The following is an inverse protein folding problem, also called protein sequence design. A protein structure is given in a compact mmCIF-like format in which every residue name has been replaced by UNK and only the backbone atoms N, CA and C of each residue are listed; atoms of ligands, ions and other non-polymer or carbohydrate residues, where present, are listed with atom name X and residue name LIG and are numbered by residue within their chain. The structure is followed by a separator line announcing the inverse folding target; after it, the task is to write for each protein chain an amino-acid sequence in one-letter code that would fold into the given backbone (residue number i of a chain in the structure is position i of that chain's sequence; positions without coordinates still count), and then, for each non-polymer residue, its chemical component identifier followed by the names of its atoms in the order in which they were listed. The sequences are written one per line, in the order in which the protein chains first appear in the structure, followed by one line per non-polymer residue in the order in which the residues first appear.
data_IF_419582575954
#
_entry.id   IF_419582575954
#
_cell.length_a   1.000
_cell.length_b   1.000
_cell.length_c   1.000
_cell.angle_alpha   90.00
_cell.angle_beta   90.00
_cell.angle_gamma   90.00
#
_symmetry.space_group_name_H-M   'P 1'
#
loop_
_entity.id
_entity.type
_entity.pdbx_description
1 polymer ?
#
# COMPACT_ATOMS: atom_id res chain seq x y z
N UNK A 1 10.74 43.39 -11.05
CA UNK A 1 9.75 43.44 -9.93
C UNK A 1 8.69 42.19 -10.40
N UNK A 2 7.70 42.73 -11.23
CA UNK A 2 6.62 41.78 -11.43
C UNK A 2 7.10 40.24 -12.17
N UNK A 3 7.69 39.84 -12.87
CA UNK A 3 8.79 38.88 -13.22
C UNK A 3 8.90 38.55 -11.89
N UNK A 4 9.87 38.71 -11.11
CA UNK A 4 10.31 38.18 -9.89
C UNK A 4 9.02 37.80 -8.71
N UNK A 5 8.13 38.57 -8.50
CA UNK A 5 7.12 37.81 -7.90
C UNK A 5 5.87 36.79 -8.16
N UNK A 6 5.89 36.66 -9.99
CA UNK A 6 5.48 35.50 -10.18
C UNK A 6 6.03 34.54 -10.33
N UNK A 7 7.65 34.55 -10.29
CA UNK A 7 8.44 33.47 -10.07
C UNK A 7 8.14 32.71 -8.47
N UNK A 8 8.10 33.63 -7.91
CA UNK A 8 8.19 33.28 -6.27
C UNK A 8 6.68 32.91 -5.97
N UNK A 9 5.62 33.26 -6.72
CA UNK A 9 4.30 32.41 -6.59
C UNK A 9 4.17 31.37 -7.31
N UNK A 10 4.81 31.18 -8.97
CA UNK A 10 4.68 29.78 -9.04
C UNK A 10 6.09 28.88 -7.80
N UNK A 11 6.76 29.08 -7.47
CA UNK A 11 7.80 28.35 -7.11
C UNK A 11 6.80 27.94 -5.36
N UNK A 12 6.01 28.83 -4.85
CA UNK A 12 5.59 28.45 -3.59
C UNK A 12 4.11 27.29 -4.14
N UNK A 13 3.33 27.77 -5.14
CA UNK A 13 2.49 26.30 -5.61
C UNK A 13 3.04 25.26 -6.20
N UNK A 14 4.29 25.37 -6.51
CA UNK A 14 4.94 24.05 -7.56
C UNK A 14 5.23 23.98 -5.71
N UNK A 15 6.20 23.80 -4.65
CA UNK A 15 6.43 23.56 -3.21
C UNK A 15 5.16 22.62 -2.90
N UNK A 16 4.17 23.77 -2.67
CA UNK A 16 2.46 23.00 -1.97
C UNK A 16 2.12 21.67 -2.88
N UNK A 17 2.22 21.80 -4.24
CA UNK A 17 1.95 20.91 -4.78
C UNK A 17 2.54 19.56 -4.74
N UNK A 18 4.00 19.76 -4.60
CA UNK A 18 4.73 18.16 -4.65
C UNK A 18 4.64 18.26 -2.91
N UNK A 19 4.63 18.54 -1.88
CA UNK A 19 4.00 18.62 -0.52
C UNK A 19 2.59 17.60 -0.29
N UNK A 20 1.60 17.75 -1.50
CA UNK A 20 0.76 17.16 -1.58
C UNK A 20 0.71 15.92 -2.26
N UNK A 21 0.96 15.69 -3.44
CA UNK A 21 1.19 14.75 -4.07
C UNK A 21 2.38 13.99 -4.53
N UNK A 22 3.37 14.02 -3.80
CA UNK A 22 4.86 13.76 -3.30
C UNK A 22 4.91 13.77 -1.99
N UNK A 23 6.58 13.60 -1.42
CA UNK A 23 6.65 13.64 0.08
C UNK A 23 7.48 14.66 0.10
N UNK A 24 6.93 15.84 -0.74
CA UNK A 24 8.17 17.42 -1.06
C UNK A 24 8.55 17.32 -1.57
N UNK A 25 9.55 18.64 -1.98
CA UNK A 25 10.62 18.77 -3.16
C UNK A 25 11.62 18.22 -3.32
N UNK A 26 12.33 17.20 -3.97
CA UNK A 26 13.88 16.81 -3.95
C UNK A 26 14.34 18.13 -4.09
N UNK A 27 15.72 17.84 -4.09
CA UNK A 27 17.04 18.62 -3.71
C UNK A 27 17.29 18.64 -5.63
N UNK A 28 16.96 18.29 -6.18
CA UNK A 28 17.35 18.53 -7.85
C UNK A 28 16.03 18.60 -8.34
N UNK A 29 14.90 19.29 -8.01
CA UNK A 29 14.15 19.53 -8.09
C UNK A 29 14.02 21.56 -8.37
N UNK A 30 14.12 21.83 -9.55
CA UNK A 30 14.03 23.47 -10.10
C UNK A 30 12.33 23.24 -10.25
N UNK A 31 11.48 24.08 -9.39
CA UNK A 31 10.55 24.23 -8.64
C UNK A 31 9.68 25.19 -9.39
N UNK A 32 10.44 26.01 -10.04
CA UNK A 32 10.19 27.49 -11.08
C UNK A 32 10.07 26.57 -12.50
N UNK A 33 10.55 25.55 -12.43
CA UNK A 33 10.53 24.77 -14.36
C UNK A 33 9.81 23.36 -14.45
N UNK A 34 9.00 23.37 -13.28
CA UNK A 34 8.42 21.56 -12.90
C UNK A 34 6.81 22.38 -14.54
N UNK A 35 6.78 21.50 -14.56
CA UNK A 35 5.41 20.60 -15.56
C UNK A 35 5.20 19.76 -14.96
N UNK A 36 3.89 20.28 -14.00
CA UNK A 36 2.86 19.08 -13.57
C UNK A 36 2.30 18.39 -14.13
N UNK A 37 1.79 18.63 -15.38
CA UNK A 37 0.89 17.63 -15.79
C UNK A 37 2.24 16.23 -16.40
N UNK A 38 3.39 16.51 -16.58
CA UNK A 38 4.32 15.52 -17.40
C UNK A 38 5.25 15.03 -16.04
N UNK A 39 5.51 15.58 -14.58
CA UNK A 39 5.76 15.36 -13.56
C UNK A 39 4.68 13.87 -12.96
N UNK A 40 3.23 14.22 -12.99
CA UNK A 40 2.32 13.53 -13.29
C UNK A 40 2.51 12.53 -13.59
N UNK A 41 2.74 12.44 -15.05
CA UNK A 41 3.07 10.88 -15.98
C UNK A 41 4.10 10.12 -15.16
N UNK A 42 5.08 11.00 -15.27
CA UNK A 42 6.45 10.33 -14.91
C UNK A 42 6.71 9.81 -13.61
N UNK A 43 5.89 10.06 -12.46
CA UNK A 43 6.10 9.93 -10.85
C UNK A 43 4.82 9.05 -10.49
N UNK A 44 4.35 8.78 -11.76
CA UNK A 44 3.30 7.66 -11.59
C UNK A 44 3.52 5.78 -11.91
N UNK A 45 4.71 6.05 -11.96
CA UNK A 45 5.12 4.45 -12.99
C UNK A 45 4.87 3.56 -12.13
N UNK A 46 4.44 2.19 -12.43
CA UNK A 46 3.87 1.26 -11.43
C UNK A 46 5.50 0.28 -11.04
N UNK A 47 6.25 0.42 -10.31
CA UNK A 47 7.31 -0.60 -9.73
C UNK A 47 7.58 -1.11 -8.39
N UNK A 48 6.59 -2.47 -8.77
CA UNK A 48 6.33 -3.23 -7.63
C UNK A 48 8.38 -3.68 -6.85
N UNK A 49 7.47 -3.86 -5.76
CA UNK A 49 9.07 -4.21 -4.43
C UNK A 49 8.98 -5.45 -4.76
N UNK A 50 9.98 -6.42 -5.06
CA UNK A 50 10.70 -7.95 -5.17
C UNK A 50 12.01 -7.97 -3.79
N UNK A 51 11.80 -7.78 -2.97
CA UNK A 51 12.53 -7.87 -1.76
C UNK A 51 12.67 -8.88 -1.01
N UNK A 52 11.51 -9.89 -1.49
CA UNK A 52 10.88 -10.82 -0.27
C UNK A 52 10.78 -11.85 -1.24
N UNK A 53 11.41 -13.10 -1.53
CA UNK A 53 11.09 -14.11 -2.54
C UNK A 53 10.02 -15.23 -1.72
N UNK A 54 9.06 -16.12 -2.48
CA UNK A 54 7.69 -16.75 -2.50
C UNK A 54 8.22 -17.88 -1.18
N UNK A 55 8.17 -17.71 -0.06
CA UNK A 55 8.41 -18.85 0.49
C UNK A 55 8.11 -20.54 -0.03
N UNK A 56 8.92 -21.19 -0.68
CA UNK A 56 8.69 -22.78 -0.71
C UNK A 56 7.91 -23.66 0.51
N UNK A 57 7.11 -23.84 0.44
CA UNK A 57 6.10 -24.75 1.47
C UNK A 57 6.48 -26.47 1.06
N UNK A 58 7.34 -26.97 1.94
CA UNK A 58 7.96 -28.00 2.24
C UNK A 58 7.02 -28.20 3.14
N UNK A 59 6.67 -30.03 3.27
CA UNK A 59 6.09 -31.00 4.24
C UNK A 59 6.48 -30.63 5.54
N UNK A 60 7.90 -30.24 5.68
CA UNK A 60 8.46 -29.53 7.04
C UNK A 60 7.58 -28.09 7.66
N UNK A 61 8.03 -27.57 6.24
CA UNK A 61 7.41 -26.09 6.75
C UNK A 61 6.01 -26.29 7.48
N UNK A 62 5.15 -26.85 6.98
CA UNK A 62 3.33 -27.25 7.05
C UNK A 62 3.36 -27.83 8.50
N UNK A 63 3.90 -28.98 8.59
CA UNK A 63 3.49 -29.57 10.19
C UNK A 63 5.38 -29.10 11.25
N UNK A 64 5.14 -28.16 11.32
CA UNK A 64 6.58 -27.66 11.92
C UNK A 64 6.09 -27.77 13.27
N UNK A 65 7.60 -28.43 13.90
CA UNK A 65 7.70 -27.78 15.38
C UNK A 65 7.17 -26.45 16.24
N UNK A 66 7.13 -26.29 17.37
CA UNK A 66 7.38 -24.93 18.07
C UNK A 66 8.46 -24.10 17.61
N UNK A 67 9.11 -24.93 17.43
CA UNK A 67 10.65 -24.50 17.67
C UNK A 67 11.13 -23.99 15.44
N UNK A 68 10.47 -24.53 15.02
CA UNK A 68 10.28 -24.44 13.54
C UNK A 68 9.38 -23.16 13.44
N UNK A 69 8.14 -22.80 13.80
CA UNK A 69 7.56 -22.15 13.69
C UNK A 69 7.92 -20.90 14.19
N UNK A 70 8.30 -20.61 15.39
CA UNK A 70 9.39 -19.55 15.98
C UNK A 70 10.43 -19.33 15.15
N UNK A 71 11.08 -19.92 14.64
CA UNK A 71 12.49 -19.52 13.54
C UNK A 71 11.63 -19.33 12.37
N UNK A 72 10.58 -18.87 11.82
CA UNK A 72 9.99 -19.20 10.74
C UNK A 72 9.56 -17.57 10.81
N UNK A 73 8.51 -17.05 12.20
CA UNK A 73 8.53 -16.12 12.45
C UNK A 73 9.61 -15.20 12.59
N UNK A 74 10.83 -15.38 13.38
CA UNK A 74 11.45 -14.51 13.73
C UNK A 74 12.48 -14.31 11.71
N UNK A 75 12.55 -15.22 11.03
CA UNK A 75 13.01 -14.70 9.31
C UNK A 75 12.06 -13.87 9.07
N UNK A 76 10.82 -14.01 9.27
CA UNK A 76 10.13 -13.26 8.77
C UNK A 76 9.94 -11.88 9.36
N UNK A 77 10.40 -11.65 10.41
CA UNK A 77 10.53 -10.43 10.72
C UNK A 77 11.49 -9.74 10.46
N UNK A 78 12.76 -10.29 10.09
CA UNK A 78 13.83 -9.61 9.30
C UNK A 78 13.49 -9.25 8.31
N UNK A 79 12.72 -10.24 7.37
CA UNK A 79 12.43 -9.95 6.30
C UNK A 79 11.66 -8.77 6.12
N UNK A 80 10.45 -8.49 7.49
CA UNK A 80 9.85 -6.69 6.92
C UNK A 80 10.55 -6.04 7.35
N UNK A 81 11.60 -5.94 8.05
CA UNK A 81 12.30 -4.93 8.17
C UNK A 81 13.33 -4.80 7.01
N UNK A 82 13.40 -5.40 5.91
CA UNK A 82 14.20 -5.49 4.49
C UNK A 82 13.25 -5.13 3.62
N UNK A 83 11.51 -5.26 3.93
CA UNK A 83 11.00 -5.06 2.73
C UNK A 83 10.72 -3.69 3.27
N UNK A 84 10.27 -3.27 4.43
CA UNK A 84 10.31 -1.75 4.87
C UNK A 84 11.35 -0.82 4.45
N UNK A 85 12.56 -1.20 4.79
CA UNK A 85 13.71 -0.67 4.21
C UNK A 85 13.70 -0.28 2.46
N UNK A 86 13.53 -1.62 1.63
CA UNK A 86 13.34 -1.13 0.55
C UNK A 86 12.29 -0.08 -0.03
N UNK A 87 10.77 -0.46 0.89
CA UNK A 87 9.68 0.42 0.35
C UNK A 87 9.92 1.88 1.36
N UNK A 88 10.71 2.43 2.02
CA UNK A 88 11.33 3.93 2.22
C UNK A 88 11.93 4.39 1.40
N UNK A 89 12.78 3.46 0.84
CA UNK A 89 13.68 3.68 -0.64
C UNK A 89 13.04 4.07 -1.58
N UNK A 90 12.22 3.30 -1.79
CA UNK A 90 11.25 3.33 -3.03
C UNK A 90 10.46 4.80 -3.09
N UNK A 91 9.73 5.17 -1.62
CA UNK A 91 9.19 6.34 -1.32
C UNK A 91 10.31 7.64 -1.44
N UNK A 92 10.88 7.36 -1.25
CA UNK A 92 12.09 9.17 -1.65
C UNK A 92 12.75 9.10 -3.16
N UNK A 93 12.28 7.98 -3.83
CA UNK A 93 12.50 8.30 -5.52
C UNK A 93 11.27 9.11 -5.67
N UNK A 94 12.24 10.24 -6.82
CA UNK A 94 10.85 11.27 -6.93
C UNK A 94 10.21 10.67 -8.37
N UNK A 95 11.07 9.78 -8.97
CA UNK A 95 10.47 8.96 -10.00
C UNK A 95 9.04 8.08 -10.20
N UNK A 96 8.96 7.78 -9.27
CA UNK A 96 7.56 7.14 -8.46
C UNK A 96 6.98 7.53 -7.64
N UNK A 97 7.52 9.12 -6.94
CA UNK A 97 6.51 9.92 -5.81
C UNK A 97 5.20 9.92 -6.15
N UNK A 98 4.59 9.84 -7.19
CA UNK A 98 2.84 10.34 -6.56
C UNK A 98 2.45 8.81 -6.45
N UNK A 99 2.66 7.81 -7.28
CA UNK A 99 2.62 6.64 -6.99
C UNK A 99 2.50 6.23 -5.68
N UNK A 100 3.77 6.15 -5.29
CA UNK A 100 4.29 5.85 -3.56
C UNK A 100 3.59 6.73 -2.91
N UNK A 101 3.23 7.98 -2.75
CA UNK A 101 2.14 8.83 -2.09
C UNK A 101 0.89 7.97 -1.99
N UNK A 102 0.30 7.78 -3.25
CA UNK A 102 -0.90 6.80 -3.52
C UNK A 102 -1.29 5.64 -2.49
N UNK A 103 0.30 4.90 -2.93
CA UNK A 103 0.34 3.44 -2.20
C UNK A 103 0.45 3.69 -0.60
N UNK A 104 1.29 4.29 0.09
CA UNK A 104 0.92 4.97 1.35
C UNK A 104 -0.41 5.20 1.71
N UNK A 105 -1.01 6.18 0.69
CA UNK A 105 -2.45 6.90 1.72
C UNK A 105 -3.43 5.26 1.48
N UNK A 106 -3.31 4.57 0.56
CA UNK A 106 -4.39 3.05 0.64
C UNK A 106 -3.94 2.47 1.25
N UNK A 107 -2.26 2.05 1.96
CA UNK A 107 -1.77 1.04 2.78
C UNK A 107 -2.17 1.45 4.14
N UNK A 108 -2.86 2.97 4.52
CA UNK A 108 -3.36 3.74 5.79
C UNK A 108 -4.61 3.21 5.68
N UNK A 109 -5.30 3.71 4.65
CA UNK A 109 -6.70 3.32 4.72
C UNK A 109 -7.14 1.72 4.90
N UNK A 110 -6.40 1.01 3.76
CA UNK A 110 -6.90 -0.63 4.42
C UNK A 110 -6.04 -1.37 5.11
N UNK A 111 -5.54 -0.51 6.12
CA UNK A 111 -4.59 -1.18 7.55
C UNK A 111 -4.95 -2.57 7.72
N UNK A 112 -4.09 -3.51 7.58
CA UNK A 112 -4.12 -4.86 7.85
C UNK A 112 -3.17 -5.57 8.74
N UNK A 113 -3.10 -6.08 9.60
CA UNK A 113 -1.93 -6.46 10.07
C UNK A 113 -1.40 -8.01 9.49
N UNK A 114 -0.24 -8.32 8.44
CA UNK A 114 0.21 -9.48 8.50
C UNK A 114 1.61 -9.84 8.73
N UNK A 115 1.16 -11.20 9.30
CA UNK A 115 2.70 -11.37 10.09
C UNK A 115 3.42 -11.80 8.60
N UNK A 116 3.33 -12.49 7.71
CA UNK A 116 3.96 -13.13 6.32
C UNK A 116 4.65 -12.01 6.14
N UNK A 117 5.67 -11.74 5.39
CA UNK A 117 6.81 -10.87 5.03
C UNK A 117 5.92 -10.88 3.34
N UNK A 118 6.40 -12.32 3.03
CA UNK A 118 5.99 -12.28 2.00
C UNK A 118 4.55 -11.51 1.41
N UNK A 119 3.26 -12.31 1.85
CA UNK A 119 1.92 -12.10 1.94
C UNK A 119 2.10 -10.61 1.77
N UNK A 120 2.88 -9.61 3.10
CA UNK A 120 3.21 -8.13 3.43
C UNK A 120 3.65 -7.42 1.96
N UNK A 121 4.35 -8.18 1.27
CA UNK A 121 5.05 -7.42 0.18
C UNK A 121 3.62 -7.93 -1.30
N UNK A 122 3.20 -8.76 -1.04
CA UNK A 122 2.23 -9.09 -2.43
C UNK A 122 0.62 -7.96 -1.66
N UNK A 123 0.67 -7.80 -0.43
CA UNK A 123 -1.00 -6.48 -0.48
C UNK A 123 -0.29 -5.26 -0.76
N UNK A 124 1.11 -4.63 -0.44
CA UNK A 124 1.72 -3.54 -0.68
C UNK A 124 1.92 -3.28 -2.33
N UNK A 125 2.28 -4.57 -3.02
CA UNK A 125 2.33 -4.49 -4.44
C UNK A 125 0.54 -4.62 -5.15
N UNK A 126 0.15 -5.18 -4.61
CA UNK A 126 -1.43 -5.20 -5.13
C UNK A 126 -1.99 -3.74 -4.71
N UNK A 127 -1.80 -2.99 -3.51
CA UNK A 127 -1.78 -1.77 -3.10
C UNK A 127 -1.43 -0.85 -4.42
N UNK A 128 0.02 -0.40 -4.64
CA UNK A 128 0.77 -0.02 -5.86
C UNK A 128 -0.05 -0.33 -6.99
N UNK A 129 0.02 -1.16 -7.39
CA UNK A 129 -0.92 -0.79 -8.84
C UNK A 129 -2.16 -0.81 -9.08
N UNK A 130 -2.85 -0.50 -8.27
CA UNK A 130 -3.88 0.19 -8.29
C UNK A 130 -4.14 1.23 -7.65
N UNK A 131 -3.08 2.26 -7.18
CA UNK A 131 -3.23 3.26 -6.06
C UNK A 131 -3.60 4.47 -7.01
N UNK A 132 -3.55 4.71 -8.39
CA UNK A 132 -3.91 5.55 -9.25
C UNK A 132 -4.83 5.43 -10.38
N UNK A 133 -5.57 3.78 -9.82
CA UNK A 133 -6.81 3.65 -10.55
C UNK A 133 -8.11 3.29 -10.00
N UNK A 134 -9.04 3.12 -10.58
CA UNK A 134 -10.37 3.22 -9.78
C UNK A 134 -10.30 2.29 -8.60
N UNK A 135 -11.38 3.30 -7.68
CA UNK A 135 -11.77 2.16 -6.21
C UNK A 135 -12.23 0.75 -6.13
N UNK A 136 -13.54 1.17 -7.37
CA UNK A 136 -13.89 -0.50 -7.52
C UNK A 136 -12.90 -1.48 -7.65
N UNK A 137 -12.04 -0.97 -8.40
CA UNK A 137 -10.97 -2.44 -8.96
C UNK A 137 -9.73 -2.22 -7.61
N UNK A 138 -9.75 -1.85 -7.03
CA UNK A 138 -8.78 -1.64 -6.03
C UNK A 138 -9.36 -2.48 -4.75
N UNK A 139 -10.33 -1.95 -4.63
CA UNK A 139 -11.37 -2.87 -3.48
C UNK A 139 -11.69 -4.36 -3.34
N UNK A 140 -11.60 -4.72 -4.85
CA UNK A 140 -11.94 -5.85 -5.72
C UNK A 140 -10.78 -6.44 -5.25
N UNK A 141 -9.39 -6.36 -5.65
CA UNK A 141 -9.04 -6.77 -5.22
C UNK A 141 -7.97 -6.67 -4.06
N UNK A 142 -8.05 -6.05 -3.36
CA UNK A 142 -7.78 -6.09 -1.64
C UNK A 142 -9.00 -6.92 -1.04
N UNK A 143 -9.68 -6.79 -1.68
CA UNK A 143 -10.86 -7.83 -0.87
C UNK A 143 -10.52 -9.73 -1.07
N UNK A 144 -9.10 -9.84 -2.09
CA UNK A 144 -8.97 -11.02 -2.68
C UNK A 144 -7.34 -11.52 -1.97
N UNK A 145 -7.64 -10.14 -1.30
CA UNK A 145 -6.01 -9.94 -0.90
C UNK A 145 -5.61 -11.33 0.12
N UNK A 146 -4.56 -12.48 0.31
CA UNK A 146 -4.62 -13.25 1.06
C UNK A 146 -4.13 -12.18 2.64
N UNK A 147 -3.45 -11.52 2.89
CA UNK A 147 -3.14 -10.76 4.13
C UNK A 147 -4.19 -10.33 4.52
N UNK A 148 -5.52 -9.47 3.74
CA UNK A 148 -6.64 -9.39 4.44
C UNK A 148 -7.78 -10.06 4.82
N UNK A 149 -7.60 -11.17 3.96
CA UNK A 149 -8.91 -12.33 3.73
C UNK A 149 -8.26 -13.03 5.37
N UNK A 150 -6.66 -13.08 5.94
CA UNK A 150 -6.02 -14.02 7.09
C UNK A 150 -6.62 -12.68 8.05
N UNK A 151 -6.33 -12.03 8.02
CA UNK A 151 -6.68 -10.52 9.15
C UNK A 151 -8.02 -10.43 9.58
N UNK A 152 -9.13 -10.72 8.81
CA UNK A 152 -10.15 -10.60 9.04
C UNK A 152 -10.98 -11.90 9.12
N UNK A 153 -10.11 -12.82 9.26
CA UNK A 153 -10.43 -14.48 9.84
C UNK A 153 -11.45 -14.84 8.51
N UNK A 154 -11.69 -14.41 7.50
CA UNK A 154 -12.24 -15.31 6.21
C UNK A 154 -12.02 -16.50 5.47
N UNK A 155 -10.96 -16.82 6.33
CA UNK A 155 -10.59 -18.36 5.79
C UNK A 155 -11.64 -19.06 7.46
N UNK A 156 -11.65 -18.94 8.09
CA UNK A 156 -12.66 -19.43 9.47
C UNK A 156 -14.59 -19.56 8.52
N UNK A 157 -14.69 -18.53 7.54
CA UNK A 157 -15.70 -19.05 6.63
C UNK A 157 -16.40 -19.96 6.11
N UNK A 158 -17.53 -20.92 6.86
CA UNK A 158 -17.98 -22.14 6.11
C UNK A 158 -19.22 -22.13 5.66
N UNK A 159 -19.87 -23.09 4.63
CA UNK A 159 -20.98 -22.95 3.87
C UNK A 159 -22.17 -22.87 4.93
N UNK A 160 -22.03 -23.35 6.42
CA UNK A 160 -23.00 -23.67 7.60
C UNK A 160 -22.78 -23.10 8.69
N UNK A 161 -21.67 -22.26 8.72
CA UNK A 161 -21.48 -21.24 9.25
C UNK A 161 -20.49 -19.95 9.16
N UNK A 162 -21.40 -19.47 8.34
CA UNK A 162 -20.84 -18.03 8.18
C UNK A 162 -19.91 -17.24 8.74
N UNK A 163 -18.98 -16.23 8.22
CA UNK A 163 -18.20 -15.35 9.24
C UNK A 163 -18.80 -13.83 8.96
N UNK A 164 -19.51 -13.89 9.25
CA UNK A 164 -19.99 -12.14 8.30
C UNK A 164 -18.48 -11.11 9.02
N UNK A 165 -17.84 -11.23 9.76
CA UNK A 165 -16.95 -10.03 10.05
C UNK A 165 -15.97 -9.80 8.78
N UNK A 166 -15.96 -10.26 7.81
CA UNK A 166 -14.95 -10.42 6.83
C UNK A 166 -16.09 -8.81 5.98
N UNK A 167 -17.07 -9.21 5.83
CA UNK A 167 -18.25 -8.41 5.22
C UNK A 167 -18.29 -7.28 5.99
N UNK A 168 -18.59 -6.84 7.28
CA UNK A 168 -19.29 -6.20 8.11
C UNK A 168 -17.37 -5.18 8.01
N UNK A 169 -16.34 -5.52 8.12
CA UNK A 169 -15.73 -4.68 8.09
C UNK A 169 -14.99 -3.98 6.84
N UNK A 170 -15.44 -4.59 5.51
CA UNK A 170 -14.77 -4.23 4.36
C UNK A 170 -16.11 -3.02 4.44
N UNK A 171 -17.38 -3.03 4.55
CA UNK A 171 -18.72 -2.20 4.61
C UNK A 171 -18.63 -0.88 5.65
N UNK A 172 -18.50 -1.33 6.80
CA UNK A 172 -18.21 -0.24 7.67
C UNK A 172 -16.76 0.26 7.76
N UNK A 173 -15.35 -0.16 7.47
CA UNK A 173 -14.35 0.29 8.24
C UNK A 173 -13.87 0.74 6.45
N UNK A 174 -14.03 0.33 5.33
CA UNK A 174 -13.20 0.44 4.31
C UNK A 174 -14.11 1.31 2.98
N UNK A 175 -15.32 1.13 3.28
CA UNK A 175 -16.15 1.73 2.29
C UNK A 175 -17.47 2.85 2.82
N UNK A 176 -18.64 2.31 3.31
CA UNK A 176 -19.55 2.80 3.25
C UNK A 176 -19.95 3.38 4.98
N UNK A 177 -18.78 3.36 5.88
CA UNK A 177 -19.00 3.54 6.63
C UNK A 177 -20.34 2.97 7.86
N UNK A 178 -20.28 3.45 9.26
CA UNK A 178 -20.83 3.01 10.02
C UNK A 178 -22.09 3.59 10.24
N UNK A 179 -23.36 2.45 9.85
CA UNK A 179 -24.65 3.01 9.65
C UNK A 179 -25.36 3.51 8.42
N UNK A 180 -24.49 3.22 7.38
CA UNK A 180 -24.76 3.55 6.09
C UNK A 180 -25.01 2.29 5.21
N UNK A 181 -25.26 0.91 5.81
CA UNK A 181 -25.67 -0.35 5.47
C UNK A 181 -26.10 -1.32 6.31
N UNK A 182 -27.32 -2.31 5.85
CA UNK A 182 -28.04 -2.96 6.40
C UNK A 182 -27.34 -4.46 6.84
N UNK A 183 -27.76 -4.94 8.04
CA UNK A 183 -27.54 -6.95 7.68
C UNK A 183 -27.84 -7.72 6.75
N UNK A 184 -28.75 -7.23 5.66
CA UNK A 184 -29.01 -7.73 4.40
C UNK A 184 -27.82 -7.19 2.88
N UNK A 185 -27.50 -6.65 3.56
CA UNK A 185 -26.03 -6.09 2.58
C UNK A 185 -25.23 -6.46 2.26
#
# INVERSE_FOLDING_TARGET
VLSHLIDMVLKENTKHFLHRAAFGPSLSDKTSELNISSWMRNSGENRPIRAIEKPQLTPETINGSKENIKLALSKSRDQLIQLNGSWITQLADPTVALREKMTLFWHDHFACRVRSAYLAQQQNNTLRKHALGNFRDLLFAISKDPGMLQFLNNQQNKKDSPNENFAREILELFTLGRGNYTEQD
#
